data_IF_771841518531
#
_entry.id   IF_771841518531
#
_cell.length_a   1.000
_cell.length_b   1.000
_cell.length_c   1.000
_cell.angle_alpha   90.00
_cell.angle_beta   90.00
_cell.angle_gamma   90.00
#
_symmetry.space_group_name_H-M   'P 1'
#
loop_
_entity.id
_entity.type
_entity.pdbx_description
1 polymer ?
#
# COMPACT_ATOMS: atom_id res chain seq x y z
N UNK A 1 -10.85 -0.76 -20.46
CA UNK A 1 -10.42 -2.40 -21.25
C UNK A 1 -11.41 -2.90 -19.73
N UNK A 2 -11.61 -3.07 -18.74
CA UNK A 2 -12.35 -3.66 -17.63
C UNK A 2 -14.28 -3.53 -18.33
N UNK A 3 -14.86 -2.00 -18.32
CA UNK A 3 -16.15 -1.78 -18.49
C UNK A 3 -16.23 -1.95 -20.02
N UNK A 4 -15.85 -2.23 -21.23
CA UNK A 4 -15.85 -2.57 -22.47
C UNK A 4 -15.99 -3.99 -22.36
N UNK A 5 -15.33 -4.85 -21.62
CA UNK A 5 -15.65 -6.65 -21.87
C UNK A 5 -16.60 -6.92 -20.50
N UNK A 6 -16.99 -6.36 -19.51
CA UNK A 6 -18.07 -6.67 -18.44
C UNK A 6 -19.41 -6.12 -18.54
N UNK A 7 -19.50 -4.66 -19.22
CA UNK A 7 -20.58 -3.85 -19.15
C UNK A 7 -20.86 -3.19 -17.99
N UNK A 8 -19.74 -3.25 -17.13
CA UNK A 8 -19.62 -2.37 -15.71
C UNK A 8 -18.44 -2.03 -15.17
N UNK A 9 -18.36 -0.72 -14.48
CA UNK A 9 -17.10 -0.30 -13.92
C UNK A 9 -16.40 -1.11 -12.72
N UNK A 10 -15.03 -1.26 -12.91
CA UNK A 10 -14.39 -2.41 -12.07
C UNK A 10 -14.23 -1.66 -10.94
N UNK A 11 -15.12 -0.39 -10.58
CA UNK A 11 -15.21 0.22 -9.12
C UNK A 11 -16.60 -0.04 -8.63
N UNK A 12 -17.09 -0.50 -9.51
CA UNK A 12 -18.38 -1.45 -8.71
C UNK A 12 -18.45 -2.79 -8.22
N UNK A 13 -17.65 -3.45 -8.66
CA UNK A 13 -17.14 -4.76 -8.50
C UNK A 13 -16.74 -5.02 -7.36
N UNK A 14 -15.13 -4.53 -7.15
CA UNK A 14 -14.62 -3.84 -6.32
C UNK A 14 -15.34 -3.74 -5.12
N UNK A 15 -16.62 -2.26 -5.01
CA UNK A 15 -17.53 -2.31 -4.15
C UNK A 15 -18.17 -3.40 -3.78
N UNK A 16 -18.92 -3.89 -4.40
CA UNK A 16 -19.56 -5.30 -3.96
C UNK A 16 -19.16 -6.54 -3.62
N UNK A 17 -17.66 -7.15 -4.10
CA UNK A 17 -17.10 -7.76 -3.52
C UNK A 17 -15.94 -7.87 -2.53
N UNK A 18 -15.73 -6.41 -1.99
CA UNK A 18 -14.69 -6.48 -0.77
C UNK A 18 -15.29 -5.20 0.17
N UNK A 19 -15.21 -5.27 1.26
CA UNK A 19 -15.99 -4.53 2.54
C UNK A 19 -14.55 -3.67 2.92
N UNK A 20 -14.68 -3.21 4.04
CA UNK A 20 -14.32 -2.67 5.34
C UNK A 20 -13.02 -1.36 4.13
N UNK A 21 -11.55 -1.34 5.12
CA UNK A 21 -10.51 -0.21 4.63
C UNK A 21 -10.03 -1.11 3.87
N UNK A 22 -9.63 -2.26 3.57
CA UNK A 22 -9.21 -3.29 2.36
C UNK A 22 -10.15 -2.82 0.87
N UNK A 23 -11.22 -2.34 0.63
CA UNK A 23 -12.28 -1.75 -0.19
C UNK A 23 -11.81 -0.29 -0.40
N UNK A 24 -11.30 0.28 0.55
CA UNK A 24 -10.99 1.71 0.28
C UNK A 24 -9.81 1.44 -0.36
N UNK A 25 -8.89 1.07 0.30
CA UNK A 25 -7.65 0.73 -0.27
C UNK A 25 -7.71 0.35 -2.34
N UNK A 26 -8.07 -0.71 -2.20
CA UNK A 26 -8.19 -0.86 -3.41
C UNK A 26 -9.03 0.44 -4.90
N UNK A 27 -10.39 0.94 -4.13
CA UNK A 27 -10.90 2.22 -4.38
C UNK A 27 -9.59 3.22 -4.96
N UNK A 28 -9.31 3.63 -4.26
CA UNK A 28 -8.30 4.03 -4.18
C UNK A 28 -6.71 3.94 -5.49
N UNK A 29 -6.50 2.90 -5.13
CA UNK A 29 -5.83 3.00 -5.94
C UNK A 29 -6.14 2.35 -7.43
N UNK A 30 -7.14 1.72 -7.85
CA UNK A 30 -7.78 2.28 -9.24
C UNK A 30 -7.96 3.11 -9.51
N UNK A 31 -8.40 4.15 -8.71
CA UNK A 31 -8.88 5.72 -9.31
C UNK A 31 -7.58 6.28 -10.40
N UNK A 32 -6.63 5.45 -9.59
CA UNK A 32 -5.48 6.49 -10.34
C UNK A 32 -4.77 7.79 -9.99
N UNK A 33 -5.84 8.15 -8.88
CA UNK A 33 -5.13 9.68 -8.62
C UNK A 33 -3.97 9.84 -8.16
N UNK A 34 -3.23 9.06 -8.33
CA UNK A 34 -1.57 9.31 -7.42
C UNK A 34 -0.69 10.33 -8.65
N UNK A 35 -0.40 11.43 -7.42
CA UNK A 35 0.39 12.02 -8.20
C UNK A 35 1.66 11.92 -8.72
N UNK A 36 1.89 11.06 -9.57
CA UNK A 36 3.39 10.87 -10.29
C UNK A 36 4.28 12.01 -11.15
N UNK A 37 3.57 13.29 -10.98
CA UNK A 37 4.36 14.63 -11.33
C UNK A 37 5.51 15.26 -10.38
N UNK A 38 4.76 15.52 -9.18
CA UNK A 38 5.21 15.84 -7.85
C UNK A 38 6.16 15.09 -7.35
N UNK A 39 7.58 15.56 -7.57
CA UNK A 39 8.73 14.27 -6.75
C UNK A 39 9.33 15.24 -5.69
N UNK A 40 8.54 16.38 -4.66
CA UNK A 40 9.36 16.95 -3.66
C UNK A 40 9.36 16.09 -2.61
N UNK A 41 11.54 15.99 -2.53
CA UNK A 41 11.08 14.63 -1.60
C UNK A 41 11.53 15.50 -0.14
N UNK A 42 10.94 16.45 0.31
CA UNK A 42 11.08 17.27 1.49
C UNK A 42 9.97 16.69 2.09
N UNK A 43 8.58 16.53 1.88
CA UNK A 43 7.89 16.25 2.38
C UNK A 43 8.09 14.83 3.21
N UNK A 44 9.35 14.12 2.67
CA UNK A 44 9.23 12.53 3.14
C UNK A 44 9.36 12.29 4.50
N UNK A 45 10.26 13.25 5.29
CA UNK A 45 10.51 13.42 6.65
C UNK A 45 8.93 14.00 7.49
N UNK A 46 8.05 14.72 7.13
CA UNK A 46 6.74 15.16 7.59
C UNK A 46 5.83 13.90 7.28
N UNK A 47 5.74 13.26 5.98
CA UNK A 47 4.80 12.03 5.54
C UNK A 47 5.42 10.90 6.95
N UNK A 48 6.56 10.54 7.06
CA UNK A 48 6.95 9.83 7.57
C UNK A 48 6.87 9.72 9.06
N UNK A 49 6.68 10.93 9.36
CA UNK A 49 6.23 11.11 11.05
C UNK A 49 4.26 10.84 11.09
N UNK A 50 3.91 11.40 9.60
CA UNK A 50 2.84 11.06 9.75
C UNK A 50 2.02 9.44 10.12
N UNK A 51 2.97 8.84 9.19
CA UNK A 51 2.53 7.32 9.42
C UNK A 51 3.23 6.61 10.91
N UNK A 52 4.24 7.28 11.74
CA UNK A 52 4.26 6.73 12.88
C UNK A 52 3.41 6.95 13.75
N UNK A 53 3.05 8.62 13.35
CA UNK A 53 1.73 8.41 14.37
C UNK A 53 0.31 8.25 14.47
N UNK A 54 -0.01 7.26 12.84
CA UNK A 54 -1.24 6.92 12.61
C UNK A 54 -1.11 5.38 12.69
N UNK A 55 0.37 4.67 13.12
CA UNK A 55 0.16 3.15 13.69
C UNK A 55 1.07 3.69 14.89
N UNK A 56 2.35 2.94 15.02
CA UNK A 56 3.17 3.16 15.98
C UNK A 56 2.89 3.71 17.11
N UNK A 57 2.78 4.90 16.80
CA UNK A 57 2.50 6.29 17.81
C UNK A 57 1.21 6.82 18.43
N UNK A 58 0.14 5.33 18.12
CA UNK A 58 -0.84 5.43 19.12
C UNK A 58 -1.24 3.98 19.25
N UNK A 59 -2.46 3.75 20.03
CA UNK A 59 -3.09 2.59 19.83
C UNK A 59 -4.32 2.53 18.96
N UNK A 60 -3.60 1.18 18.98
CA UNK A 60 -4.60 0.94 17.18
C UNK A 60 -4.06 1.36 16.05
N UNK A 61 -4.81 1.75 14.93
CA UNK A 61 -3.76 2.01 13.44
C UNK A 61 -5.25 3.33 12.68
N UNK A 62 -4.51 3.80 12.25
CA UNK A 62 -5.17 4.68 11.31
C UNK A 62 -4.74 4.61 9.88
N UNK A 63 -6.00 2.95 9.09
CA UNK A 63 -5.63 2.91 8.19
C UNK A 63 -5.85 3.52 6.88
N UNK A 64 -7.07 5.05 7.32
CA UNK A 64 -7.27 5.71 6.13
C UNK A 64 -6.30 7.08 5.95
N UNK A 65 -5.38 7.37 6.73
CA UNK A 65 -3.86 7.75 7.09
C UNK A 65 -3.21 6.75 6.04
N UNK A 66 -2.81 5.94 6.55
CA UNK A 66 -1.87 4.89 5.69
C UNK A 66 -2.38 5.03 3.81
N UNK A 67 -3.31 4.63 3.82
CA UNK A 67 -4.10 4.59 2.47
C UNK A 67 -3.85 5.78 1.60
N UNK A 68 -4.26 7.10 2.30
CA UNK A 68 -3.84 8.28 1.73
C UNK A 68 -2.75 8.31 1.12
N UNK A 69 -1.93 8.40 2.33
CA UNK A 69 -0.57 8.23 1.55
C UNK A 69 0.08 7.48 0.92
N UNK A 70 -0.08 6.01 1.19
CA UNK A 70 0.33 5.17 -0.06
C UNK A 70 -0.11 5.19 -0.94
N UNK A 71 -1.53 5.83 -1.57
CA UNK A 71 -2.15 5.98 -2.70
C UNK A 71 -2.03 7.00 -3.03
N UNK A 72 -1.65 8.25 -2.82
CA UNK A 72 -1.30 9.66 -3.43
C UNK A 72 -0.62 9.86 -4.12
N UNK A 73 1.29 9.85 -3.31
CA UNK A 73 2.34 10.57 -3.11
C UNK A 73 3.13 9.69 -4.55
N UNK A 74 3.38 10.28 -5.60
CA UNK A 74 4.77 9.79 -6.21
C UNK A 74 5.46 8.20 -5.81
N UNK A 75 6.14 7.62 -6.92
CA UNK A 75 7.22 6.64 -6.07
C UNK A 75 8.15 7.08 -5.34
N UNK A 76 8.73 8.41 -6.26
CA UNK A 76 9.98 8.83 -5.36
C UNK A 76 10.00 9.08 -4.23
N UNK A 77 8.41 10.07 -3.85
CA UNK A 77 8.53 10.57 -2.86
C UNK A 77 8.44 9.57 -1.74
N UNK A 78 7.28 8.77 -2.02
CA UNK A 78 7.28 7.31 -0.92
C UNK A 78 8.13 6.75 -0.73
N UNK A 79 9.67 6.07 -1.81
CA UNK A 79 10.85 5.84 -1.60
C UNK A 79 11.55 6.69 -0.33
N UNK A 80 12.05 7.94 -0.36
CA UNK A 80 12.31 8.38 0.45
C UNK A 80 11.39 8.58 1.72
N UNK A 81 10.03 8.60 2.14
CA UNK A 81 9.21 8.16 2.82
C UNK A 81 9.73 6.47 3.89
N UNK A 82 9.58 6.22 3.13
CA UNK A 82 10.63 4.77 3.51
C UNK A 82 11.48 4.79 4.41
N UNK A 83 12.76 5.35 3.87
CA UNK A 83 14.23 5.72 4.47
C UNK A 83 13.63 6.28 5.34
N UNK A 84 13.04 7.71 5.68
CA UNK A 84 13.02 8.38 7.07
C UNK A 84 12.24 8.06 7.83
N UNK A 85 11.13 6.65 7.74
CA UNK A 85 10.31 6.33 8.59
C UNK A 85 10.97 4.99 9.51
N UNK A 86 12.16 4.50 8.82
CA UNK A 86 12.83 3.79 9.35
C UNK A 86 14.17 4.61 10.09
N UNK A 87 14.63 5.66 9.72
CA UNK A 87 15.30 6.73 10.88
C UNK A 87 14.85 6.93 11.96
N UNK A 88 13.15 7.01 11.74
CA UNK A 88 12.50 7.68 13.22
C UNK A 88 12.49 6.76 14.12
N UNK A 89 11.69 5.25 13.75
CA UNK A 89 11.26 4.01 14.71
C UNK A 89 12.59 3.52 14.12
N UNK A 90 13.64 2.91 13.67
CA UNK A 90 14.65 2.02 13.42
C UNK A 90 14.15 0.64 13.25
N UNK A 91 12.87 0.51 12.57
CA UNK A 91 12.48 -0.70 11.49
C UNK A 91 11.62 -0.42 10.55
N UNK A 92 11.30 -0.82 9.62
CA UNK A 92 11.02 -0.59 8.07
C UNK A 92 9.30 -0.57 8.61
N UNK A 93 8.58 0.06 7.63
CA UNK A 93 7.35 0.48 7.15
C UNK A 93 6.40 -0.80 7.41
N UNK A 94 7.09 -1.96 6.18
CA UNK A 94 6.79 -3.05 6.09
C UNK A 94 6.80 -4.13 7.43
N UNK A 95 7.83 -3.86 8.36
CA UNK A 95 8.16 -4.36 9.78
C UNK A 95 6.21 -4.10 10.26
N UNK A 96 6.39 -2.23 10.23
CA UNK A 96 5.21 -1.87 11.50
C UNK A 96 3.85 -2.50 10.52
N UNK A 97 3.71 -2.45 9.35
CA UNK A 97 2.77 -2.62 8.57
C UNK A 97 2.32 -4.21 8.90
N UNK A 98 3.08 -5.06 9.29
CA UNK A 98 3.06 -6.79 9.60
C UNK A 98 2.76 -6.75 10.97
N UNK A 99 3.30 -6.01 12.35
CA UNK A 99 2.70 -5.96 13.27
C UNK A 99 1.71 -5.72 13.79
N UNK A 100 1.48 -4.41 12.95
CA UNK A 100 -0.21 -3.38 13.75
C UNK A 100 -1.69 -4.00 12.52
N UNK A 101 -1.15 -4.37 11.60
CA UNK A 101 -2.21 -4.47 10.48
C UNK A 101 -3.04 -6.29 10.47
N UNK A 102 -3.97 -6.45 10.04
CA UNK A 102 -4.68 -7.79 10.01
C UNK A 102 -5.30 -8.19 8.79
N UNK A 103 -5.28 -9.42 8.40
CA UNK A 103 -6.47 -9.69 7.04
C UNK A 103 -5.81 -8.58 5.86
N UNK A 104 -6.58 -8.53 4.85
CA UNK A 104 -6.80 -8.14 3.40
C UNK A 104 -6.25 -7.09 3.85
N UNK A 105 -6.41 -6.16 4.38
CA UNK A 105 -5.44 -4.84 4.36
C UNK A 105 -4.38 -4.93 4.80
N UNK A 106 -4.35 -5.63 5.96
CA UNK A 106 -2.80 -6.12 5.82
C UNK A 106 -1.88 -6.71 4.55
N UNK A 107 -2.49 -7.52 3.64
CA UNK A 107 -2.00 -7.84 2.56
C UNK A 107 -1.58 -7.01 1.71
N UNK A 108 -3.02 -6.48 1.63
CA UNK A 108 -2.85 -4.97 0.34
C UNK A 108 -1.94 -3.96 0.98
N UNK A 109 -1.58 -3.40 1.82
CA UNK A 109 -0.76 -2.81 2.18
C UNK A 109 0.88 -2.76 2.02
N UNK A 110 0.73 -4.08 2.70
CA UNK A 110 2.40 -5.30 2.63
C UNK A 110 2.46 -5.07 0.52
N UNK A 111 1.73 -5.52 0.01
CA UNK A 111 2.08 -5.60 -1.24
C UNK A 111 2.77 -4.09 -1.79
N UNK A 112 1.45 -2.96 -1.23
CA UNK A 112 1.49 -1.69 -2.11
C UNK A 112 2.86 -1.26 -1.75
N UNK A 113 3.77 -1.45 -0.67
CA UNK A 113 5.33 -1.07 -0.02
C UNK A 113 5.98 -2.15 -0.71
N UNK A 114 6.15 -2.91 -0.81
CA UNK A 114 6.67 -3.95 -1.63
C UNK A 114 7.19 -3.60 -3.24
N UNK A 115 5.66 -3.40 -3.55
CA UNK A 115 5.71 -2.42 -4.90
C UNK A 115 6.54 -1.16 -5.15
N UNK A 116 6.57 -0.68 -3.85
CA UNK A 116 7.01 1.22 -4.13
C UNK A 116 8.99 0.57 -3.37
N UNK A 117 9.24 -0.34 -3.17
CA UNK A 117 10.52 -0.39 -2.82
C UNK A 117 11.06 -0.97 -3.77
N UNK A 118 10.49 -2.48 -4.48
CA UNK A 118 11.06 -3.17 -5.78
C UNK A 118 9.89 -3.75 -6.42
N UNK A 119 9.29 -3.58 -7.33
CA UNK A 119 8.26 -3.89 -8.09
C UNK A 119 8.54 -5.20 -8.67
N UNK A 120 9.67 -5.80 -9.47
CA UNK A 120 10.57 -7.08 -9.53
C UNK A 120 10.35 -7.92 -8.30
N UNK A 121 11.12 -7.57 -7.50
CA UNK A 121 11.38 -7.95 -6.56
C UNK A 121 9.84 -8.92 -5.59
N UNK A 122 9.11 -7.33 -5.49
CA UNK A 122 7.49 -8.42 -5.57
C UNK A 122 6.76 -9.31 -6.61
N UNK A 123 7.07 -8.96 -7.93
CA UNK A 123 6.38 -10.05 -8.66
C UNK A 123 6.89 -11.44 -8.35
N UNK A 124 8.78 -11.22 -8.62
CA UNK A 124 9.13 -12.72 -8.40
C UNK A 124 8.79 -13.16 -7.16
N UNK A 125 8.91 -12.76 -5.95
CA UNK A 125 7.74 -13.29 -4.88
C UNK A 125 6.63 -13.78 -5.04
N UNK A 126 5.73 -12.95 -5.62
CA UNK A 126 4.24 -13.60 -6.36
C UNK A 126 4.21 -15.02 -6.71
N UNK A 127 5.22 -15.31 -7.70
CA UNK A 127 5.67 -15.90 -8.83
C UNK A 127 6.10 -17.49 -8.07
N UNK A 128 6.82 -17.16 -7.16
CA UNK A 128 7.84 -18.40 -6.12
C UNK A 128 6.34 -18.44 -5.20
N UNK A 129 5.82 -18.06 -4.95
CA UNK A 129 4.86 -18.05 -3.87
C UNK A 129 3.93 -18.81 -4.55
N UNK A 130 3.37 -18.64 -5.79
CA UNK A 130 2.54 -19.38 -6.48
C UNK A 130 3.10 -20.86 -7.01
N UNK A 131 3.76 -20.99 -6.86
CA UNK A 131 5.00 -22.21 -7.35
C UNK A 131 5.34 -22.84 -6.73
N UNK A 132 5.39 -22.43 -5.15
CA UNK A 132 5.83 -23.42 -3.94
C UNK A 132 4.77 -24.09 -3.28
N UNK A 133 5.20 -25.11 -3.16
CA UNK A 133 4.23 -26.32 -2.70
C UNK A 133 3.80 -27.54 -3.63
N UNK A 134 3.05 -28.22 -2.86
CA UNK A 134 2.03 -29.55 -3.27
C UNK A 134 1.06 -29.30 -4.22
N UNK A 135 1.08 -28.31 -5.35
CA UNK A 135 0.31 -27.58 -5.97
C UNK A 135 0.47 -26.39 -6.49
N UNK A 136 -0.06 -25.68 -7.73
CA UNK A 136 -0.22 -24.51 -8.35
C UNK A 136 -1.17 -23.60 -8.36
N UNK A 137 -1.06 -22.05 -7.79
CA UNK A 137 -2.24 -21.46 -7.76
C UNK A 137 -2.93 -20.81 -9.22
#
# INVERSE_FOLDING_TARGET
>A
MYHRKYGRPLQKDLEADTSGHFRRLLVSMTAGARDEMNHNLSLAPQLAQQLYRAGEGRLGTDEVEFNRILSSYSFPVLRAVLEEYKKIKGKSLHDAIRSEFSGDIKTGLLAVVMCIENRHQFFAKCLHDAMRGLGTK
#
